data_IF_353594268769
#
_entry.id   IF_353594268769
#
_cell.length_a   1.000
_cell.length_b   1.000
_cell.length_c   1.000
_cell.angle_alpha   90.00
_cell.angle_beta   90.00
_cell.angle_gamma   90.00
#
_symmetry.space_group_name_H-M   'P 1'
#
loop_
_entity.id
_entity.type
_entity.pdbx_description
1 polymer ?
#
# COMPACT_ATOMS: atom_id res chain seq x y z
N UNK A 1 -3.69 -2.20 14.04
CA UNK A 1 -3.87 -3.51 14.62
C UNK A 1 -3.58 -5.08 14.57
N UNK A 2 -3.41 -5.25 13.21
CA UNK A 2 -2.83 -6.71 13.39
C UNK A 2 -1.29 -6.90 13.09
N UNK A 3 -0.67 -5.93 13.05
CA UNK A 3 0.51 -5.41 12.78
C UNK A 3 1.06 -5.37 14.35
N UNK A 4 0.29 -4.50 14.90
CA UNK A 4 0.40 -4.27 16.77
C UNK A 4 0.65 -5.29 17.69
N UNK A 5 -0.53 -6.00 17.09
CA UNK A 5 -1.27 -7.59 17.66
C UNK A 5 -0.08 -8.54 17.54
N UNK A 6 0.65 -8.45 16.52
CA UNK A 6 2.15 -9.84 16.36
C UNK A 6 3.08 -9.07 16.56
N UNK A 7 3.45 -8.00 16.97
CA UNK A 7 4.73 -7.13 17.18
C UNK A 7 5.35 -6.81 16.10
N UNK A 8 5.26 -7.13 15.04
CA UNK A 8 5.81 -7.05 13.48
C UNK A 8 6.31 -8.23 13.33
N UNK A 9 5.69 -9.33 13.82
CA UNK A 9 6.49 -10.68 13.54
C UNK A 9 5.81 -11.53 12.66
N UNK A 10 4.71 -11.23 12.56
CA UNK A 10 3.48 -11.12 10.81
C UNK A 10 3.82 -10.61 9.93
N UNK A 11 4.36 -10.69 8.70
CA UNK A 11 4.45 -10.24 7.62
C UNK A 11 3.21 -10.31 7.44
N UNK A 12 2.23 -8.49 7.01
CA UNK A 12 1.47 -8.18 6.51
C UNK A 12 1.21 -7.96 5.24
N UNK A 13 -0.17 -8.21 4.59
CA UNK A 13 0.00 -7.56 3.28
C UNK A 13 -1.47 -6.94 2.67
N UNK A 14 -1.19 -5.94 2.43
CA UNK A 14 -2.42 -4.81 2.93
C UNK A 14 -3.05 -5.23 1.59
N UNK A 15 -4.51 -5.06 1.71
CA UNK A 15 -5.36 -5.39 0.38
C UNK A 15 -6.34 -4.89 1.17
N UNK A 16 -6.98 -3.93 0.00
CA UNK A 16 -8.49 -3.01 0.23
C UNK A 16 -7.91 -1.31 0.14
N UNK A 17 -9.21 -0.85 -0.38
CA UNK A 17 -9.54 1.01 -0.87
C UNK A 17 -8.25 1.47 -1.22
N UNK A 18 -7.23 0.42 -2.44
CA UNK A 18 -5.97 1.13 -2.62
C UNK A 18 -6.70 1.68 -4.02
N UNK A 19 -6.62 3.07 -4.34
CA UNK A 19 -7.05 3.78 -5.62
C UNK A 19 -5.81 4.68 -6.13
N UNK A 20 -4.75 5.33 -4.83
CA UNK A 20 -4.00 6.03 -5.10
C UNK A 20 -2.71 5.64 -4.63
N UNK A 21 -1.70 6.54 -5.04
CA UNK A 21 -0.12 6.55 -3.97
C UNK A 21 -0.45 6.47 -2.71
N UNK A 22 -1.37 7.55 -2.06
CA UNK A 22 -1.45 7.55 -0.82
C UNK A 22 -2.29 6.86 -0.04
N UNK A 23 -3.56 5.96 -0.55
CA UNK A 23 -3.66 4.59 -0.03
C UNK A 23 -2.67 3.38 0.63
N UNK A 24 -1.79 3.44 -0.78
CA UNK A 24 -1.00 2.60 -0.47
C UNK A 24 -0.01 3.07 0.33
N UNK A 25 0.52 3.95 0.79
CA UNK A 25 1.45 4.91 1.60
C UNK A 25 0.85 4.22 3.08
N UNK A 26 -0.52 4.95 3.48
CA UNK A 26 -1.18 4.80 4.71
C UNK A 26 -1.06 3.21 4.78
N UNK A 27 -1.38 2.55 4.14
CA UNK A 27 -1.19 1.02 4.45
C UNK A 27 0.14 0.83 4.86
N UNK A 28 1.61 0.56 4.35
CA UNK A 28 2.64 0.54 4.39
C UNK A 28 3.52 1.13 6.05
N UNK A 29 2.43 2.48 6.40
CA UNK A 29 2.88 3.01 7.56
C UNK A 29 2.38 2.86 8.20
N UNK A 30 1.05 1.93 8.15
CA UNK A 30 0.25 0.80 8.93
C UNK A 30 0.96 -0.46 9.48
N UNK A 31 2.21 -0.51 8.97
CA UNK A 31 3.15 -1.84 8.71
C UNK A 31 2.56 -3.20 7.94
N UNK A 32 2.00 -2.44 6.61
CA UNK A 32 2.16 -3.16 5.35
C UNK A 32 3.76 -3.78 5.30
N UNK A 33 4.17 -4.38 4.99
CA UNK A 33 5.38 -5.11 4.09
C UNK A 33 4.73 -4.67 2.24
N UNK A 34 3.96 -5.04 2.18
CA UNK A 34 3.27 -4.78 0.98
C UNK A 34 1.98 -4.49 0.40
N UNK A 35 1.96 -3.91 -0.70
CA UNK A 35 0.41 -4.09 -0.66
C UNK A 35 -0.53 -4.58 -2.31
N UNK A 36 -1.54 -5.08 -2.12
CA UNK A 36 -2.02 -5.50 -2.87
C UNK A 36 -3.57 -5.07 -3.81
N UNK A 37 -3.85 -4.54 -5.21
CA UNK A 37 -4.55 -3.53 -5.74
C UNK A 37 -5.54 -4.54 -7.34
N UNK A 38 -6.74 -4.52 -6.51
CA UNK A 38 -7.60 -4.93 -7.47
C UNK A 38 -9.24 -3.94 -8.11
N UNK A 39 -9.69 -3.47 -6.65
CA UNK A 39 -11.00 -2.50 -7.25
C UNK A 39 -9.90 -1.03 -8.37
N UNK A 40 -8.97 -1.12 -7.26
CA UNK A 40 -8.08 0.09 -7.86
C UNK A 40 -7.59 0.16 -8.82
N UNK A 41 -7.03 -0.87 -9.60
CA UNK A 41 -7.10 -1.73 -10.79
C UNK A 41 -7.92 -1.88 -11.92
N UNK A 42 -9.02 -2.17 -11.80
CA UNK A 42 -10.06 -2.24 -12.81
C UNK A 42 -10.79 -0.68 -12.64
N UNK A 43 -10.61 0.27 -11.88
CA UNK A 43 -11.27 1.50 -12.19
C UNK A 43 -10.08 2.60 -12.98
N UNK A 44 -9.07 2.48 -12.53
CA UNK A 44 -7.94 3.43 -12.74
C UNK A 44 -6.99 2.90 -13.63
N UNK A 45 -6.73 1.47 -13.96
CA UNK A 45 -6.49 0.97 -15.19
C UNK A 45 -5.32 0.70 -14.70
N UNK A 46 -4.46 0.26 -16.00
CA UNK A 46 -2.78 -0.66 -16.00
C UNK A 46 -1.79 0.52 -15.08
N UNK A 47 -2.24 2.44 -15.19
CA UNK A 47 -0.93 3.57 -15.36
C UNK A 47 -1.08 3.32 -13.14
N UNK A 48 -2.24 2.73 -12.34
CA UNK A 48 -2.33 3.14 -11.55
C UNK A 48 -1.13 2.14 -10.58
N UNK A 49 -0.12 1.48 -10.93
CA UNK A 49 0.95 0.91 -10.32
C UNK A 49 1.93 1.42 -10.45
N UNK A 50 2.49 2.12 -12.11
CA UNK A 50 3.04 3.03 -11.78
C UNK A 50 3.19 4.15 -11.45
N UNK A 51 2.13 4.92 -10.77
CA UNK A 51 1.37 6.05 -10.14
C UNK A 51 1.85 5.56 -8.72
N UNK A 52 1.08 4.71 -8.32
CA UNK A 52 1.60 4.77 -7.24
C UNK A 52 3.26 4.07 -6.71
N UNK A 53 3.65 3.92 -7.26
CA UNK A 53 5.19 3.53 -7.50
C UNK A 53 6.11 4.25 -7.22
N UNK A 54 5.93 5.89 -8.09
CA UNK A 54 6.43 7.25 -8.12
C UNK A 54 5.62 7.92 -7.45
N UNK A 55 4.60 7.74 -6.29
CA UNK A 55 3.87 8.54 -5.27
C UNK A 55 5.29 7.93 -3.68
N UNK A 56 5.19 6.79 -3.99
CA UNK A 56 5.98 6.21 -2.91
C UNK A 56 7.48 6.32 -3.16
N UNK A 57 7.79 6.54 -4.36
CA UNK A 57 9.29 6.65 -4.32
C UNK A 57 9.84 8.19 -4.06
N UNK A 58 8.90 9.00 -4.33
CA UNK A 58 8.88 10.68 -4.06
C UNK A 58 8.79 11.14 -2.59
N UNK A 59 8.24 10.36 -1.96
CA UNK A 59 7.41 10.22 -0.51
C UNK A 59 8.17 9.25 0.36
N UNK A 60 9.49 8.77 0.55
CA UNK A 60 9.98 8.34 1.08
C UNK A 60 10.74 8.49 2.03
N UNK A 61 10.08 7.97 3.36
CA UNK A 61 11.31 8.24 4.57
C UNK A 61 12.30 8.14 4.55
N UNK A 62 13.60 9.00 4.73
CA UNK A 62 15.01 8.10 5.16
C UNK A 62 15.02 7.83 6.43
#
# INVERSE_FOLDING_TARGET
YIFEKTNGQIPVIASGGIFEGKDAKEKLDAGGVLVQVWTGFIYQGPSIVKNICRHLIANRKL
#
